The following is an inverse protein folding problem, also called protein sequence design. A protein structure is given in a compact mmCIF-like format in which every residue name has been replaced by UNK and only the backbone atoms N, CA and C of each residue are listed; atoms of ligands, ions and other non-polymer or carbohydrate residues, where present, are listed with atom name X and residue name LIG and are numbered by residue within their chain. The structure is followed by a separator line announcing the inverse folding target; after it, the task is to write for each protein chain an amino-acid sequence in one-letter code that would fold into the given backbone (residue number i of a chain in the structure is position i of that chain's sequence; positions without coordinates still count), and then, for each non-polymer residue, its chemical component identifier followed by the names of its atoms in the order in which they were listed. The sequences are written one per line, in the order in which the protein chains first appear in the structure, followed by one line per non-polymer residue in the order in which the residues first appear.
data_IF_565993358002
#
_entry.id   IF_565993358002
#
_cell.length_a   1.000
_cell.length_b   1.000
_cell.length_c   1.000
_cell.angle_alpha   90.00
_cell.angle_beta   90.00
_cell.angle_gamma   90.00
#
_symmetry.space_group_name_H-M   'P 1'
#
loop_
_entity.id
_entity.type
_entity.pdbx_description
1 polymer ?
#
# COMPACT_ATOMS: atom_id res chain seq x y z
N UNK A 1 7.47 12.58 -13.44
CA UNK A 1 6.39 12.15 -13.92
C UNK A 1 5.15 10.74 -14.77
N UNK A 2 6.50 10.63 -15.47
CA UNK A 2 6.25 9.59 -16.41
C UNK A 2 6.16 8.38 -15.99
N UNK A 3 7.06 7.78 -15.22
CA UNK A 3 7.56 6.63 -14.37
C UNK A 3 6.64 6.64 -13.26
N UNK A 4 5.86 7.53 -12.91
CA UNK A 4 4.75 7.07 -11.86
C UNK A 4 3.53 7.08 -12.36
N UNK A 5 3.27 7.55 -13.42
CA UNK A 5 2.32 7.04 -14.39
C UNK A 5 2.04 5.80 -15.35
N UNK A 6 3.39 4.97 -15.15
CA UNK A 6 3.50 3.52 -15.57
C UNK A 6 3.45 2.71 -14.43
N UNK A 7 4.02 2.98 -13.26
CA UNK A 7 3.70 2.29 -11.98
C UNK A 7 2.37 2.46 -11.41
N UNK A 8 1.88 3.60 -11.52
CA UNK A 8 0.08 3.29 -11.03
C UNK A 8 -0.76 2.52 -12.02
N UNK A 9 -0.36 2.39 -13.21
CA UNK A 9 -1.24 1.46 -14.07
C UNK A 9 -0.77 0.56 -14.00
N UNK A 10 0.12 -0.47 -13.86
CA UNK A 10 0.98 -1.85 -13.22
C UNK A 10 -0.32 -2.32 -11.87
N UNK A 11 -0.16 -1.06 -10.71
CA UNK A 11 -0.73 -1.57 -9.84
C UNK A 11 -1.95 -1.69 -10.03
N UNK A 12 -2.93 -0.99 -10.87
CA UNK A 12 -4.28 -1.33 -11.22
C UNK A 12 -4.40 -2.48 -11.35
N UNK A 13 -3.14 -3.29 -12.60
CA UNK A 13 -3.34 -4.10 -13.16
C UNK A 13 -3.05 -5.39 -12.34
N UNK A 14 -2.20 -5.03 -11.31
CA UNK A 14 -1.77 -5.88 -9.94
C UNK A 14 -2.89 -7.02 -9.33
N UNK A 15 -3.70 -5.29 -8.92
CA UNK A 15 -5.22 -5.56 -7.85
C UNK A 15 -5.95 -6.73 -8.95
N UNK A 16 -6.65 -6.73 -9.93
CA UNK A 16 -6.87 -7.02 -10.91
C UNK A 16 -7.00 -8.56 -10.77
N UNK A 17 -5.55 -8.43 -11.20
CA UNK A 17 -4.66 -10.41 -10.68
C UNK A 17 -5.46 -11.13 -8.90
N UNK A 18 -5.06 -9.68 -8.26
CA UNK A 18 -5.00 -10.61 -7.08
C UNK A 18 -6.36 -11.13 -6.73
N UNK A 19 -7.55 -9.51 -7.23
CA UNK A 19 -8.78 -10.30 -6.93
C UNK A 19 -9.42 -11.33 -7.87
N UNK A 20 -8.88 -11.64 -9.10
CA UNK A 20 -9.30 -13.04 -9.68
C UNK A 20 -8.83 -14.19 -8.82
N UNK A 21 -7.60 -14.04 -7.89
CA UNK A 21 -6.70 -15.06 -7.61
C UNK A 21 -7.57 -15.37 -6.22
N UNK A 22 -7.86 -14.08 -5.77
CA UNK A 22 -9.02 -14.36 -4.32
C UNK A 22 -9.93 -15.03 -4.66
N UNK A 23 -10.69 -14.09 -5.48
CA UNK A 23 -12.14 -15.10 -6.03
C UNK A 23 -12.07 -16.76 -6.40
N UNK A 24 -11.05 -17.08 -6.78
CA UNK A 24 -10.49 -18.52 -6.46
C UNK A 24 -10.97 -19.44 -5.53
N UNK A 25 -10.48 -18.96 -4.49
CA UNK A 25 -10.47 -19.46 -2.75
C UNK A 25 -10.92 -18.57 -2.11
N UNK A 26 -12.18 -17.87 -1.54
CA UNK A 26 -12.35 -16.72 -1.13
C UNK A 26 -12.39 -17.15 0.27
N UNK A 27 -12.47 -18.70 0.93
CA UNK A 27 -12.40 -19.43 2.10
C UNK A 27 -10.69 -19.09 2.91
N UNK A 28 -9.70 -18.94 1.95
CA UNK A 28 -8.44 -18.94 2.65
C UNK A 28 -8.06 -17.89 3.01
N UNK A 29 -8.84 -16.71 1.76
CA UNK A 29 -8.30 -15.32 2.33
C UNK A 29 -9.25 -14.48 3.41
N UNK A 30 -10.60 -15.29 4.33
CA UNK A 30 -11.58 -14.76 5.00
C UNK A 30 -12.33 -13.57 4.39
N UNK A 31 -11.98 -13.98 2.62
CA UNK A 31 -13.09 -12.79 1.87
C UNK A 31 -14.82 -12.85 1.76
N UNK A 32 -15.46 -12.81 1.77
CA UNK A 32 -17.26 -12.49 1.74
C UNK A 32 -17.46 -12.56 0.20
N UNK A 33 -18.00 -12.80 -0.52
CA UNK A 33 -18.62 -12.75 -2.19
C UNK A 33 -19.24 -11.17 -2.14
N UNK A 34 -19.59 -10.44 -1.24
CA UNK A 34 -20.08 -9.04 -1.26
C UNK A 34 -19.04 -8.23 -0.94
N UNK A 35 -17.93 -8.94 -0.60
CA UNK A 35 -17.10 -7.47 -0.17
C UNK A 35 -15.42 -7.72 -1.79
N UNK A 36 -15.77 -9.19 -2.50
CA UNK A 36 -14.83 -9.19 -3.62
C UNK A 36 -16.24 -8.22 -4.46
N UNK A 37 -17.51 -8.68 -4.85
CA UNK A 37 -17.87 -7.63 -5.48
C UNK A 37 -17.75 -6.18 -5.40
N UNK A 38 -17.24 -5.69 -4.42
CA UNK A 38 -17.05 -4.20 -4.27
C UNK A 38 -15.65 -3.85 -4.78
N UNK A 39 -14.93 -4.95 -4.60
CA UNK A 39 -13.54 -4.68 -4.73
C UNK A 39 -13.44 -5.21 -6.33
N UNK A 40 -14.39 -5.68 -7.02
CA UNK A 40 -14.44 -5.74 -8.69
C UNK A 40 -14.62 -4.26 -9.27
N UNK A 41 -15.55 -3.65 -8.41
CA UNK A 41 -16.20 -2.46 -8.85
C UNK A 41 -15.70 -1.49 -8.87
N UNK A 42 -14.38 -0.99 -7.45
CA UNK A 42 -13.95 -0.48 -7.32
C UNK A 42 -12.54 -0.31 -8.49
N UNK A 43 -11.76 -1.65 -8.76
CA UNK A 43 -10.90 -1.85 -9.63
C UNK A 43 -11.55 -1.53 -11.17
N UNK A 44 -12.31 -2.20 -11.73
CA UNK A 44 -13.08 -1.40 -12.74
C UNK A 44 -13.36 0.11 -13.16
N UNK A 45 -13.60 0.50 -12.20
CA UNK A 45 -13.88 2.01 -11.94
C UNK A 45 -12.22 2.57 -11.79
N UNK A 46 -11.84 2.84 -11.31
CA UNK A 46 -10.14 2.77 -11.04
C UNK A 46 -9.82 2.96 -12.56
N UNK A 47 -9.86 1.61 -13.19
CA UNK A 47 -9.19 1.26 -14.69
C UNK A 47 -9.88 2.56 -15.46
N UNK A 48 -11.11 2.90 -15.59
CA UNK A 48 -12.16 3.78 -16.45
C UNK A 48 -11.31 5.24 -16.03
N UNK A 49 -10.76 5.73 -14.62
CA UNK A 49 -10.50 6.82 -14.24
C UNK A 49 -9.55 6.93 -15.03
N UNK A 50 -8.47 6.33 -14.68
CA UNK A 50 -6.83 6.02 -15.10
C UNK A 50 -7.13 6.05 -16.48
N UNK A 51 -7.62 5.62 -17.80
CA UNK A 51 -7.83 5.41 -18.59
C UNK A 51 -8.08 7.03 -19.16
N UNK A 52 -9.05 7.76 -18.80
CA UNK A 52 -9.70 9.36 -19.30
C UNK A 52 -8.72 10.62 -18.61
N UNK A 53 -8.46 10.02 -17.69
CA UNK A 53 -6.48 10.66 -17.10
C UNK A 53 -5.65 10.57 -18.15
N UNK A 54 -5.24 9.28 -18.64
CA UNK A 54 -4.11 9.11 -20.01
C UNK A 54 -4.62 9.89 -20.65
N UNK A 55 -6.30 9.87 -21.59
CA UNK A 55 -6.25 10.76 -22.76
C UNK A 55 -6.50 11.74 -22.47
N UNK A 56 -6.86 12.31 -21.24
CA UNK A 56 -6.81 13.83 -21.11
C UNK A 56 -5.51 14.58 -21.36
N UNK A 57 -4.45 13.72 -20.86
CA UNK A 57 -2.93 13.99 -20.87
C UNK A 57 -2.34 14.33 -21.82
N UNK A 58 -2.36 12.77 -22.67
CA UNK A 58 -2.29 12.62 -24.44
C UNK A 58 -2.57 14.03 -24.94
N UNK A 59 -3.88 14.30 -24.87
CA UNK A 59 -4.89 15.59 -25.48
C UNK A 59 -4.33 16.41 -25.36
N UNK A 60 -3.29 16.97 -24.32
CA UNK A 60 -3.07 17.86 -23.65
C UNK A 60 -1.14 18.18 -24.05
N UNK A 61 -1.10 17.10 -24.24
CA UNK A 61 0.29 17.05 -24.85
C UNK A 61 0.88 16.94 -26.16
N UNK A 62 -0.10 16.66 -27.30
CA UNK A 62 -0.55 16.73 -28.56
C UNK A 62 -0.41 18.18 -28.61
N UNK A 63 -1.44 19.20 -28.20
CA UNK A 63 -1.62 20.64 -28.21
C UNK A 63 -0.20 21.22 -27.77
N UNK A 64 0.51 20.61 -27.19
CA UNK A 64 1.73 21.77 -26.68
C UNK A 64 2.83 21.39 -27.39
N UNK A 65 2.61 20.28 -28.18
CA UNK A 65 4.35 20.23 -29.17
C UNK A 65 3.44 20.68 -30.48
N UNK A 66 2.70 20.81 -31.00
CA UNK A 66 2.20 21.70 -32.07
C UNK A 66 2.50 23.19 -31.90
N UNK A 67 2.10 23.60 -30.77
CA UNK A 67 1.95 25.40 -30.55
C UNK A 67 3.94 25.36 -30.22
N UNK A 68 4.24 24.30 -29.99
CA UNK A 68 5.60 24.68 -29.81
C UNK A 68 6.49 24.51 -31.07
N UNK A 69 5.61 23.89 -32.02
CA UNK A 69 6.84 23.79 -33.49
C UNK A 69 6.08 24.77 -34.55
N UNK A 70 4.95 24.96 -34.20
CA UNK A 70 4.44 26.83 -35.19
C UNK A 70 5.42 27.64 -34.55
N UNK A 71 5.62 28.21 -32.81
CA UNK A 71 5.91 28.97 -32.75
C UNK A 71 8.13 28.55 -32.92
N UNK A 72 8.34 27.91 -33.54
CA UNK A 72 9.46 27.77 -33.50
C UNK A 72 9.73 27.66 -35.42
N UNK A 73 9.16 27.84 -36.28
CA UNK A 73 8.36 27.79 -37.73
C UNK A 73 8.87 29.80 -37.91
N UNK A 74 10.40 29.83 -38.17
CA UNK A 74 10.70 31.31 -38.87
C UNK A 74 10.14 31.36 -40.12
N UNK A 75 9.61 32.05 -40.50
CA UNK A 75 9.23 32.35 -41.77
C UNK A 75 10.52 32.61 -42.74
N UNK A 76 11.09 31.90 -44.03
CA UNK A 76 12.12 32.44 -44.55
C UNK A 76 11.72 33.28 -45.67
N UNK A 77 12.04 34.86 -45.42
CA UNK A 77 11.43 35.64 -46.22
C UNK A 77 12.99 36.09 -47.10
N UNK A 78 12.98 35.52 -48.16
CA UNK A 78 14.03 36.21 -48.83
C UNK A 78 13.86 37.55 -49.92
N UNK A 79 14.05 38.47 -49.77
CA UNK A 79 14.20 39.52 -51.03
C UNK A 79 12.93 40.62 -49.95
N UNK A 80 13.04 42.17 -50.21
CA UNK A 80 13.48 42.79 -51.13
C UNK A 80 13.52 44.14 -50.08
N UNK A 81 14.28 45.20 -50.04
CA UNK A 81 14.08 46.82 -50.00
C UNK A 81 13.16 47.72 -49.94
N UNK A 82 12.53 48.08 -48.59
CA UNK A 82 11.63 49.10 -47.96
C UNK A 82 11.96 49.57 -46.78
N UNK A 83 12.44 50.34 -46.58
CA UNK A 83 12.94 51.32 -45.19
C UNK A 83 11.84 52.17 -44.38
N UNK A 84 11.83 52.40 -43.35
CA UNK A 84 10.82 53.30 -42.52
C UNK A 84 9.21 53.17 -42.03
N UNK A 85 8.45 52.00 -42.54
CA UNK A 85 7.89 51.98 -42.17
C UNK A 85 7.66 50.55 -41.40
N UNK A 86 8.46 49.39 -41.49
CA UNK A 86 8.62 48.69 -40.40
C UNK A 86 9.10 48.34 -38.69
N UNK A 87 9.69 49.75 -38.58
CA UNK A 87 9.92 49.79 -37.07
C UNK A 87 9.13 49.52 -36.11
N UNK A 88 7.81 50.54 -36.72
CA UNK A 88 6.64 50.60 -35.53
C UNK A 88 6.21 49.55 -34.97
N UNK A 89 5.75 48.94 -36.30
CA UNK A 89 4.71 47.45 -36.05
C UNK A 89 5.69 46.58 -35.56
N UNK A 90 7.06 46.53 -35.24
CA UNK A 90 8.09 45.67 -35.07
C UNK A 90 8.37 45.85 -33.37
N UNK A 91 8.32 47.37 -32.87
CA UNK A 91 8.24 47.62 -31.47
C UNK A 91 7.06 47.16 -31.04
N UNK A 92 5.64 47.71 -31.28
CA UNK A 92 4.41 46.81 -30.61
C UNK A 92 4.16 45.74 -30.76
N UNK A 93 5.07 44.70 -31.58
CA UNK A 93 4.83 43.43 -31.89
C UNK A 93 5.96 42.59 -30.52
N UNK A 94 7.09 43.37 -30.43
CA UNK A 94 8.15 43.20 -29.11
C UNK A 94 7.87 43.19 -27.88
N UNK A 95 6.54 44.49 -27.67
CA UNK A 95 6.21 44.73 -26.79
C UNK A 95 4.91 43.73 -26.05
N UNK A 96 4.27 43.33 -27.31
CA UNK A 96 3.24 42.42 -26.64
C UNK A 96 3.65 40.88 -26.65
N UNK A 97 4.74 40.81 -27.26
CA UNK A 97 5.43 39.35 -26.82
C UNK A 97 6.02 39.46 -25.27
N UNK A 98 6.43 40.76 -25.07
CA UNK A 98 6.96 40.74 -23.59
C UNK A 98 6.30 40.48 -22.65
N UNK A 99 5.00 41.08 -22.84
CA UNK A 99 3.68 41.15 -22.40
C UNK A 99 3.23 39.69 -21.78
N UNK A 100 3.50 38.95 -22.51
CA UNK A 100 2.74 37.48 -22.66
C UNK A 100 3.87 36.82 -21.97
N UNK A 101 5.18 37.23 -22.02
CA UNK A 101 6.34 35.81 -21.47
C UNK A 101 5.87 36.27 -19.80
N UNK A 102 5.74 38.19 -19.37
CA UNK A 102 5.79 38.60 -18.11
C UNK A 102 4.50 38.21 -17.41
N UNK A 103 3.50 37.27 -18.69
CA UNK A 103 2.05 36.94 -17.56
C UNK A 103 2.55 35.19 -17.45
N UNK A 104 3.21 34.73 -18.17
CA UNK A 104 3.68 33.21 -18.16
C UNK A 104 4.48 33.06 -16.85
N UNK A 105 5.33 34.05 -16.48
CA UNK A 105 6.51 34.15 -15.26
C UNK A 105 5.83 34.34 -14.20
N UNK A 106 4.76 34.73 -14.06
CA UNK A 106 3.56 35.62 -12.82
C UNK A 106 2.78 33.84 -12.80
N UNK A 107 2.71 33.13 -13.50
CA UNK A 107 1.70 32.38 -13.68
C UNK A 107 2.36 30.94 -13.07
N UNK A 108 3.45 31.03 -13.51
CA UNK A 108 4.91 30.19 -12.66
C UNK A 108 5.47 30.22 -11.40
N UNK A 109 5.42 31.82 -11.15
CA UNK A 109 5.61 32.30 -10.09
C UNK A 109 4.27 31.71 -8.51
N UNK A 110 3.21 31.50 -9.02
CA UNK A 110 1.96 31.25 -8.41
C UNK A 110 1.89 30.04 -8.30
N UNK A 111 2.50 29.26 -9.55
CA UNK A 111 2.42 27.79 -9.43
C UNK A 111 3.80 27.26 -8.04
N UNK A 112 4.89 27.80 -8.04
CA UNK A 112 5.28 27.71 -7.52
C UNK A 112 5.40 27.69 -5.78
N UNK A 113 5.11 29.07 -5.29
CA UNK A 113 4.37 28.97 -4.07
C UNK A 113 3.39 28.10 -3.97
N UNK A 114 2.59 27.60 -4.60
CA UNK A 114 1.54 26.96 -4.20
C UNK A 114 2.03 25.37 -4.21
N UNK A 115 3.41 24.89 -4.65
CA UNK A 115 3.87 23.60 -4.81
C UNK A 115 4.59 23.90 -3.43
N UNK A 116 5.28 25.14 -3.03
CA UNK A 116 6.12 25.10 -2.31
C UNK A 116 5.63 24.88 -0.99
N UNK A 117 4.22 25.69 -0.61
CA UNK A 117 2.82 25.73 0.75
C UNK A 117 2.99 23.97 0.79
N UNK A 118 3.01 23.18 -0.60
CA UNK A 118 2.63 21.40 -0.62
C UNK A 118 3.51 20.83 -0.18
N UNK A 119 5.22 21.44 -0.43
CA UNK A 119 5.95 20.96 0.20
C UNK A 119 6.36 21.12 2.04
N UNK A 120 5.56 22.05 2.35
CA UNK A 120 5.90 22.48 3.98
C UNK A 120 5.13 21.63 4.85
N UNK A 121 3.91 21.79 4.23
CA UNK A 121 2.48 20.29 4.10
C UNK A 121 3.39 18.76 4.48
N UNK A 122 3.80 18.40 3.51
CA UNK A 122 4.32 17.00 3.21
C UNK A 122 5.17 16.70 4.35
N UNK A 123 6.24 18.14 4.67
CA UNK A 123 7.28 18.12 5.56
C UNK A 123 6.97 18.14 7.05
N UNK A 124 5.18 18.85 7.22
CA UNK A 124 4.70 18.58 8.54
C UNK A 124 4.57 16.84 8.38
N UNK A 125 3.83 16.55 7.90
CA UNK A 125 3.16 14.94 7.59
C UNK A 125 4.46 14.01 7.89
N UNK A 126 5.45 14.32 7.29
CA UNK A 126 6.53 13.35 7.62
C UNK A 126 6.97 13.25 9.18
N UNK A 127 7.43 14.60 9.31
CA UNK A 127 7.77 14.83 10.71
C UNK A 127 6.82 13.79 11.83
N UNK A 128 5.36 14.24 11.19
CA UNK A 128 4.33 13.16 12.51
C UNK A 128 4.34 11.58 11.91
N UNK A 129 4.75 11.32 10.70
CA UNK A 129 5.22 9.96 10.42
C UNK A 129 6.19 9.28 11.29
N UNK A 130 7.22 10.41 11.34
CA UNK A 130 8.22 9.73 12.07
C UNK A 130 8.30 10.02 13.60
N UNK A 131 7.67 10.55 14.08
CA UNK A 131 6.79 10.48 15.16
C UNK A 131 6.40 9.09 16.02
N UNK A 132 5.59 8.50 15.13
CA UNK A 132 4.59 7.93 15.25
C UNK A 132 5.10 6.55 14.99
N UNK A 133 6.70 6.22 14.18
CA UNK A 133 7.56 5.43 14.33
C UNK A 133 8.15 4.97 15.72
N UNK A 134 8.99 6.20 16.16
CA UNK A 134 9.53 6.18 17.02
C UNK A 134 8.45 5.32 18.16
N UNK A 135 7.44 5.64 18.01
CA UNK A 135 6.11 5.40 19.06
C UNK A 135 5.94 3.72 18.88
N UNK A 136 5.63 3.08 17.63
CA UNK A 136 5.53 2.38 16.78
C UNK A 136 6.67 1.03 17.25
N UNK A 137 7.88 1.80 17.43
CA UNK A 137 9.28 1.36 18.09
C UNK A 137 9.16 0.83 19.38
N UNK A 138 9.08 2.03 20.11
CA UNK A 138 8.62 1.64 21.46
C UNK A 138 7.51 0.12 21.76
N UNK A 139 6.35 0.44 20.72
CA UNK A 139 5.43 -0.43 20.96
C UNK A 139 5.49 -2.13 20.61
N UNK A 140 6.59 -2.05 19.64
CA UNK A 140 7.47 -3.30 19.08
C UNK A 140 7.92 -4.18 20.28
N UNK A 141 8.70 -3.33 21.02
CA UNK A 141 9.90 -3.75 22.23
C UNK A 141 8.64 -4.59 23.42
N UNK A 142 7.66 -3.50 23.90
CA UNK A 142 7.07 -3.67 25.17
C UNK A 142 6.14 -5.23 24.28
N UNK A 143 5.75 -5.58 23.64
CA UNK A 143 5.23 -6.54 22.65
C UNK A 143 6.22 -7.84 22.72
N UNK A 144 7.20 -7.26 22.31
CA UNK A 144 8.28 -8.53 22.44
C UNK A 144 8.77 -9.30 24.13
N UNK A 145 8.50 -7.95 24.89
CA UNK A 145 8.78 -8.41 26.28
C UNK A 145 7.68 -9.09 26.70
N UNK A 146 6.44 -8.83 26.18
CA UNK A 146 5.22 -9.60 26.48
C UNK A 146 5.26 -11.31 26.09
N UNK A 147 5.59 -11.13 24.41
CA UNK A 147 5.33 -12.19 24.04
C UNK A 147 6.78 -13.26 24.47
N UNK A 148 7.35 -12.77 25.29
CA UNK A 148 8.74 -13.23 26.06
C UNK A 148 8.54 -14.12 27.12
N UNK A 149 7.36 -12.58 27.94
CA UNK A 149 6.91 -13.91 28.78
C UNK A 149 5.38 -14.58 29.03
N UNK A 150 4.90 -14.85 27.85
CA UNK A 150 4.00 -15.43 27.20
C UNK A 150 4.86 -17.48 26.70
N UNK A 151 5.83 -16.64 26.18
CA UNK A 151 6.88 -18.26 25.91
C UNK A 151 7.26 -19.06 27.31
N UNK A 152 7.72 -18.06 27.80
CA UNK A 152 8.02 -18.60 29.27
C UNK A 152 6.84 -19.43 30.46
N UNK A 153 5.64 -18.69 30.47
CA UNK A 153 4.71 -19.71 30.41
C UNK A 153 4.09 -20.66 29.91
N UNK A 154 3.69 -20.78 28.79
CA UNK A 154 3.36 -21.71 27.73
C UNK A 154 4.83 -22.98 27.82
N UNK A 155 5.98 -22.29 28.13
CA UNK A 155 6.80 -23.71 28.30
C UNK A 155 7.05 -24.49 29.57
N UNK A 156 6.44 -23.37 30.83
CA UNK A 156 6.12 -24.17 31.94
C UNK A 156 4.69 -24.80 31.80
N UNK A 157 3.62 -24.31 30.93
CA UNK A 157 2.27 -25.34 30.53
C UNK A 157 2.98 -26.74 30.41
N UNK A 158 3.67 -26.65 29.23
CA UNK A 158 4.16 -27.57 28.35
C UNK A 158 4.80 -28.43 29.58
N UNK A 159 5.81 -28.28 30.11
CA UNK A 159 6.28 -28.86 31.18
C UNK A 159 5.83 -29.38 32.21
N UNK A 160 4.27 -28.95 32.63
CA UNK A 160 2.98 -29.38 33.56
C UNK A 160 2.00 -30.57 32.64
N UNK A 161 2.17 -30.14 31.09
CA UNK A 161 1.57 -31.52 30.52
C UNK A 161 2.38 -32.67 30.78
N UNK A 162 3.29 -32.56 29.93
CA UNK A 162 4.53 -33.35 29.79
C UNK A 162 4.57 -34.41 31.25
N UNK A 163 4.64 -33.79 32.66
CA UNK A 163 4.68 -33.98 33.91
C UNK A 163 3.42 -34.79 33.74
N UNK A 164 1.92 -34.56 33.41
CA UNK A 164 0.79 -35.54 33.50
C UNK A 164 0.75 -36.42 33.52
N UNK A 165 1.08 -36.49 31.31
CA UNK A 165 1.26 -37.48 30.75
C UNK A 165 2.06 -38.62 31.30
N UNK A 166 3.16 -37.77 31.74
CA UNK A 166 4.14 -38.84 32.69
C UNK A 166 3.89 -39.62 33.95
N UNK A 167 2.99 -38.87 34.83
CA UNK A 167 2.35 -39.50 36.01
C UNK A 167 1.02 -40.41 35.36
N UNK A 168 0.33 -40.27 34.38
CA UNK A 168 -0.42 -41.20 34.02
C UNK A 168 0.02 -42.57 32.92
N UNK A 169 1.47 -42.46 33.40
CA UNK A 169 2.06 -43.31 33.09
C UNK A 169 2.13 -44.44 33.40
N UNK A 170 2.00 -45.42 32.23
CA UNK A 170 1.52 -46.98 33.29
C UNK A 170 2.15 -47.74 34.16
N UNK A 171 2.66 -46.83 35.52
CA UNK A 171 3.77 -47.37 36.59
C UNK A 171 2.38 -46.88 37.79
N UNK A 172 1.43 -46.30 37.26
CA UNK A 172 0.24 -45.72 37.95
C UNK A 172 -0.69 -46.82 37.70
N UNK A 173 -0.95 -46.88 36.46
CA UNK A 173 -2.19 -47.80 35.89
C UNK A 173 -1.88 -49.66 36.72
N UNK A 174 -0.27 -49.98 36.52
CA UNK A 174 -0.12 -51.28 37.14
C UNK A 174 -0.15 -51.18 38.47
N UNK A 175 0.00 -49.96 38.81
CA UNK A 175 -0.21 -50.28 40.77
C UNK A 175 -1.60 -50.41 41.11
N UNK A 176 -2.35 -49.66 40.08
CA UNK A 176 -4.07 -49.76 40.23
C UNK A 176 -4.61 -51.13 39.90
N UNK A 177 -3.91 -51.62 39.04
CA UNK A 177 -4.36 -53.09 38.45
C UNK A 177 -3.74 -54.26 39.04
N UNK A 178 -2.77 -54.09 39.94
CA UNK A 178 -2.06 -55.05 40.73
C UNK A 178 -3.07 -55.13 42.10
N UNK A 179 -3.01 -53.91 42.45
CA UNK A 179 -3.99 -53.86 43.75
C UNK A 179 -5.62 -54.60 43.66
N UNK A 180 -6.59 -53.88 42.48
CA UNK A 180 -7.68 -54.51 42.52
C UNK A 180 -7.72 -56.03 41.96
N UNK A 181 -6.74 -56.34 41.19
CA UNK A 181 -6.61 -57.99 41.24
C UNK A 181 -6.15 -58.43 42.61
N UNK A 182 -5.33 -58.01 43.86
CA UNK A 182 -5.63 -58.32 45.53
C UNK A 182 -6.43 -58.47 45.90
N UNK A 183 -7.35 -57.29 45.59
CA UNK A 183 -8.80 -57.28 46.56
C UNK A 183 -9.70 -58.21 45.69
N UNK A 184 -9.60 -58.71 44.53
CA UNK A 184 -10.53 -59.93 43.48
C UNK A 184 -9.98 -61.29 43.90
N UNK A 185 -8.54 -61.12 44.33
CA UNK A 185 -8.57 -62.22 45.12
C UNK A 185 -8.92 -63.01 46.50
N UNK A 186 -8.45 -61.72 47.82
CA UNK A 186 -9.47 -61.60 48.95
C UNK A 186 -10.80 -61.92 48.69
N UNK A 187 -11.36 -61.37 47.91
CA UNK A 187 -13.19 -61.64 47.55
C UNK A 187 -13.54 -63.12 47.12
N UNK A 188 -12.64 -63.71 46.30
CA UNK A 188 -13.27 -64.80 45.61
C UNK A 188 -12.85 -65.67 46.86
N UNK A 189 -11.85 -65.76 47.86
CA UNK A 189 -10.92 -66.42 49.00
C UNK A 189 -12.49 -66.50 49.88
N UNK A 190 -12.86 -65.45 50.01
CA UNK A 190 -14.06 -64.72 51.43
C UNK A 190 -15.19 -65.83 51.24
N UNK A 191 -15.73 -65.56 49.27
CA UNK A 191 -16.94 -66.49 48.73
C UNK A 191 -17.12 -67.78 48.87
N UNK A 192 -15.88 -68.19 48.22
CA UNK A 192 -15.59 -69.84 48.08
C UNK A 192 -14.95 -70.73 49.93
N UNK A 193 -14.36 -69.79 50.34
CA UNK A 193 -14.64 -70.61 51.88
C UNK A 193 -15.51 -70.04 52.88
N UNK A 194 -16.05 -69.24 52.79
CA UNK A 194 -17.34 -68.89 53.63
C UNK A 194 -18.50 -69.75 53.01
#
# INVERSE_FOLDING_TARGET
MHLMKIYFDRKVDELDKAISVAARDPSWYGIDEAELEKRRRWTSTARTQVGNARKAVVAGREVNITVHRELMRMPNSQQTDKSNQYTQDNDDLIQSESDRQVLLIKQQDEELDELSASVERIGGVGLTIHEELLAQEKIIDDLGMEMDSTSNRLDFVQKKVAMVMKKASAKGQLMMILFLVVLFIILFVLVFLT
#
